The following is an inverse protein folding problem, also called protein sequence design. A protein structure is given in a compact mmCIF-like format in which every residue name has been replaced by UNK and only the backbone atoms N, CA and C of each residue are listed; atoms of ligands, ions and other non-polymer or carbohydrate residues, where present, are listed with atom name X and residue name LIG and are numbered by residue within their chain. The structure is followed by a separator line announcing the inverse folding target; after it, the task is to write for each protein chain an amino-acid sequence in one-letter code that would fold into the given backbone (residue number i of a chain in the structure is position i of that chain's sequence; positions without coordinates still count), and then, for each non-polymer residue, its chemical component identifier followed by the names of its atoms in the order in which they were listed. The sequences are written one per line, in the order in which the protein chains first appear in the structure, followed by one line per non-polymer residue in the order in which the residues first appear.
data_IF_177025921286
#
_entry.id   IF_177025921286
#
_cell.length_a   1.000
_cell.length_b   1.000
_cell.length_c   1.000
_cell.angle_alpha   90.00
_cell.angle_beta   90.00
_cell.angle_gamma   90.00
#
_symmetry.space_group_name_H-M   'P 1'
#
loop_
_entity.id
_entity.type
_entity.pdbx_description
1 polymer ?
#
# COMPACT_ATOMS: atom_id res chain seq x y z
N UNK A 1 -9.26 14.59 14.15
CA UNK A 1 -8.24 15.06 13.98
C UNK A 1 -6.93 15.51 14.58
N UNK A 2 -7.10 16.24 15.90
CA UNK A 2 -5.70 16.72 17.16
C UNK A 2 -5.48 15.41 17.64
N UNK A 3 -6.41 13.90 17.94
CA UNK A 3 -5.96 12.45 18.40
C UNK A 3 -5.10 12.23 18.08
N UNK A 4 -4.94 11.96 16.26
CA UNK A 4 -4.49 11.40 15.71
C UNK A 4 -3.02 11.99 15.38
N UNK A 5 -2.57 13.36 15.21
CA UNK A 5 -1.70 14.11 15.68
C UNK A 5 -0.70 13.56 16.96
N UNK A 6 -1.35 13.43 18.37
CA UNK A 6 -0.72 13.14 19.32
C UNK A 6 -0.17 11.52 19.34
N UNK A 7 -1.19 10.74 18.73
CA UNK A 7 -0.70 9.58 19.10
C UNK A 7 0.32 9.41 17.81
N UNK A 8 0.77 9.80 17.06
CA UNK A 8 1.61 9.96 15.77
C UNK A 8 2.86 10.39 16.61
N UNK A 9 2.82 11.20 17.12
CA UNK A 9 4.10 11.74 18.22
C UNK A 9 4.30 10.85 18.99
N UNK A 10 3.31 10.25 19.89
CA UNK A 10 3.94 9.39 20.96
C UNK A 10 4.67 8.02 20.19
N UNK A 11 4.26 7.81 19.07
CA UNK A 11 4.64 6.58 18.32
C UNK A 11 5.96 6.91 18.03
N UNK A 12 6.12 8.03 17.01
CA UNK A 12 7.97 8.44 16.83
C UNK A 12 8.47 8.27 17.78
N UNK A 13 8.21 9.60 18.93
CA UNK A 13 9.21 8.91 20.27
C UNK A 13 9.55 7.89 21.02
N UNK A 14 8.49 7.07 20.92
CA UNK A 14 8.65 5.29 21.13
C UNK A 14 9.79 4.44 19.93
N UNK A 15 10.04 4.99 18.91
CA UNK A 15 10.51 4.29 17.43
C UNK A 15 12.07 5.00 18.06
N UNK A 16 12.28 6.52 18.13
CA UNK A 16 13.37 6.90 18.51
C UNK A 16 14.42 6.22 19.53
N UNK A 17 13.46 6.16 20.48
CA UNK A 17 14.10 5.31 21.76
C UNK A 17 14.32 4.20 21.37
N UNK A 18 13.47 3.47 21.21
CA UNK A 18 14.10 2.16 20.55
C UNK A 18 15.24 1.77 19.67
N UNK A 19 15.44 2.57 18.25
CA UNK A 19 16.43 2.70 17.53
C UNK A 19 17.42 3.00 18.40
N UNK A 20 17.82 4.08 19.41
CA UNK A 20 19.03 4.56 20.53
C UNK A 20 19.50 2.89 20.72
N UNK A 21 18.44 2.25 21.76
CA UNK A 21 18.49 1.28 22.06
C UNK A 21 19.23 -0.29 21.78
N UNK A 22 18.39 -0.47 19.97
CA UNK A 22 19.65 -0.93 19.06
C UNK A 22 20.68 -0.61 19.11
N UNK A 23 20.80 0.75 18.88
CA UNK A 23 22.19 1.11 18.06
C UNK A 23 23.46 0.77 19.58
N UNK A 24 22.88 0.90 20.86
CA UNK A 24 23.52 0.84 21.86
C UNK A 24 23.77 -0.45 22.14
N UNK A 25 22.61 -1.20 21.86
CA UNK A 25 23.40 -3.10 22.08
C UNK A 25 24.65 -3.29 20.47
N UNK A 26 23.98 -2.77 19.08
CA UNK A 26 24.72 -3.29 18.38
C UNK A 26 26.69 -2.42 18.53
N UNK A 27 26.61 -1.21 19.55
CA UNK A 27 27.77 -0.97 19.60
C UNK A 27 28.41 -2.14 20.76
N UNK A 28 28.15 -2.65 21.88
CA UNK A 28 28.33 -3.74 22.89
C UNK A 28 28.90 -4.75 22.12
N UNK A 29 27.96 -5.46 21.20
CA UNK A 29 28.46 -6.64 20.67
C UNK A 29 29.70 -6.14 19.84
N UNK A 30 29.61 -5.15 19.11
CA UNK A 30 31.06 -4.48 18.39
C UNK A 30 32.31 -4.40 19.43
N UNK A 31 32.04 -3.73 20.64
CA UNK A 31 32.95 -3.95 21.64
C UNK A 31 33.64 -5.51 22.37
N UNK A 32 32.72 -6.76 21.89
CA UNK A 32 33.03 -8.06 22.54
C UNK A 32 34.03 -8.55 21.60
N UNK A 33 33.37 -8.17 20.14
CA UNK A 33 33.79 -8.92 19.01
C UNK A 33 35.13 -8.45 19.26
N UNK A 34 35.06 -7.12 19.38
CA UNK A 34 37.31 -6.95 18.79
C UNK A 34 37.86 -7.33 20.17
N UNK A 35 37.41 -7.46 21.38
CA UNK A 35 37.66 -7.92 22.10
C UNK A 35 38.04 -9.43 21.65
N UNK A 36 37.45 -10.46 21.64
CA UNK A 36 37.47 -11.71 21.36
C UNK A 36 38.49 -11.77 20.21
N UNK A 37 38.75 -11.48 19.15
CA UNK A 37 39.78 -11.25 18.74
C UNK A 37 41.21 -10.62 18.73
N UNK A 38 41.02 -10.07 19.75
CA UNK A 38 41.97 -9.39 20.16
C UNK A 38 42.59 -10.84 21.49
N UNK A 39 42.14 -11.55 22.04
CA UNK A 39 42.11 -12.88 22.54
C UNK A 39 42.35 -13.97 21.85
N UNK A 40 41.83 -14.25 20.66
CA UNK A 40 42.21 -15.23 19.88
C UNK A 40 43.68 -14.75 19.55
N UNK A 41 43.87 -13.75 18.96
CA UNK A 41 45.59 -13.46 18.39
C UNK A 41 46.54 -13.79 20.05
N UNK A 42 46.09 -13.30 20.71
CA UNK A 42 46.93 -13.59 21.99
C UNK A 42 47.32 -15.40 22.13
N UNK A 43 45.94 -15.75 21.97
CA UNK A 43 46.11 -17.53 22.20
C UNK A 43 47.00 -17.92 20.87
N UNK A 44 46.94 -17.68 19.84
CA UNK A 44 47.80 -18.44 18.61
C UNK A 44 49.47 -17.82 18.69
N UNK A 45 49.37 -16.71 19.97
CA UNK A 45 51.23 -16.25 19.64
C UNK A 45 51.64 -17.66 20.27
N UNK A 46 52.63 -18.13 20.00
CA UNK A 46 53.65 -19.25 20.23
C UNK A 46 54.51 -19.40 20.91
N UNK A 47 54.88 -17.52 21.53
CA UNK A 47 55.98 -16.73 22.33
C UNK A 47 55.26 -17.14 23.81
N UNK A 48 54.08 -17.34 23.92
CA UNK A 48 53.29 -17.37 25.57
C UNK A 48 53.48 -18.66 25.89
N UNK A 49 53.80 -18.85 27.33
CA UNK A 49 53.83 -19.57 28.48
C UNK A 49 51.97 -20.52 28.37
N UNK A 50 52.10 -21.48 28.55
CA UNK A 50 50.86 -22.32 28.51
C UNK A 50 49.92 -21.63 30.48
N UNK A 51 50.13 -21.30 31.02
CA UNK A 51 49.63 -20.62 32.15
C UNK A 51 48.94 -19.17 31.31
N UNK A 52 49.68 -18.65 31.11
CA UNK A 52 48.81 -17.17 30.09
C UNK A 52 47.95 -18.14 29.16
N UNK A 53 47.90 -18.38 28.35
CA UNK A 53 47.06 -19.05 27.10
C UNK A 53 45.89 -19.62 27.84
N UNK A 54 46.24 -20.33 28.84
CA UNK A 54 45.25 -20.91 29.96
C UNK A 54 44.44 -19.74 30.50
N UNK A 55 44.92 -18.48 30.66
CA UNK A 55 43.93 -17.42 31.02
C UNK A 55 43.21 -16.82 30.28
N UNK A 56 44.13 -16.75 29.28
CA UNK A 56 43.17 -16.14 27.86
C UNK A 56 42.91 -16.93 27.28
N UNK A 57 42.10 -18.22 27.58
CA UNK A 57 40.93 -18.80 27.33
C UNK A 57 40.19 -18.84 28.01
N UNK A 58 39.84 -18.69 29.57
CA UNK A 58 39.01 -17.85 30.34
C UNK A 58 38.44 -16.80 30.51
N UNK A 59 39.00 -15.63 30.29
CA UNK A 59 38.89 -14.47 29.57
C UNK A 59 37.80 -14.14 28.23
N UNK A 60 38.49 -15.33 27.12
CA UNK A 60 37.53 -15.37 25.83
C UNK A 60 36.39 -15.86 26.13
N UNK A 61 36.38 -16.98 27.21
CA UNK A 61 34.66 -18.28 27.14
C UNK A 61 33.99 -17.05 28.16
N UNK A 62 34.36 -15.97 28.76
CA UNK A 62 33.68 -14.44 29.71
C UNK A 62 33.09 -13.61 28.38
N UNK A 63 34.15 -13.47 27.80
CA UNK A 63 33.70 -12.71 26.39
C UNK A 63 32.74 -12.93 25.49
N UNK A 64 32.82 -14.14 25.09
CA UNK A 64 31.80 -14.95 24.50
C UNK A 64 30.40 -15.32 25.23
N UNK A 65 30.66 -15.12 26.78
CA UNK A 65 29.09 -15.16 27.22
C UNK A 65 28.45 -13.63 27.02
N UNK A 66 29.84 -12.62 27.07
CA UNK A 66 28.81 -10.68 27.32
C UNK A 66 28.88 -11.03 25.94
N UNK A 67 28.70 -11.33 25.48
CA UNK A 67 28.35 -11.27 23.68
C UNK A 67 26.81 -11.93 23.32
N UNK A 68 26.91 -12.96 23.82
CA UNK A 68 25.23 -13.53 23.57
C UNK A 68 24.37 -12.94 24.62
N UNK A 69 24.95 -12.42 25.40
CA UNK A 69 23.63 -11.74 26.62
C UNK A 69 23.49 -10.33 25.37
N UNK A 70 24.57 -9.51 24.66
CA UNK A 70 24.41 -8.19 24.28
C UNK A 70 23.46 -8.51 23.06
N UNK A 71 23.55 -9.68 22.29
CA UNK A 71 22.82 -10.34 21.52
C UNK A 71 21.85 -10.47 21.73
N UNK A 72 21.56 -11.15 22.90
CA UNK A 72 19.54 -11.24 23.11
C UNK A 72 18.92 -10.33 23.59
N UNK A 73 19.71 -9.38 24.52
CA UNK A 73 19.08 -7.90 24.22
C UNK A 73 18.42 -6.85 23.30
N UNK A 74 19.72 -7.08 22.06
CA UNK A 74 19.33 -6.36 20.55
C UNK A 74 17.92 -7.07 20.12
N UNK A 75 18.20 -8.53 20.21
CA UNK A 75 17.11 -8.97 19.73
C UNK A 75 15.56 -9.04 20.39
N UNK A 76 15.83 -8.84 21.58
CA UNK A 76 14.94 -8.32 22.20
C UNK A 76 13.98 -6.90 22.03
N UNK A 77 14.82 -6.27 21.97
CA UNK A 77 14.34 -4.84 21.74
C UNK A 77 13.65 -4.94 19.92
N UNK A 78 14.44 -5.61 19.26
CA UNK A 78 13.93 -5.36 17.83
C UNK A 78 12.13 -6.71 17.72
N UNK A 79 12.43 -7.35 18.77
CA UNK A 79 10.84 -8.42 18.40
C UNK A 79 9.89 -7.18 19.39
N UNK A 80 10.22 -7.07 20.29
CA UNK A 80 9.20 -5.52 20.73
C UNK A 80 9.13 -4.72 20.24
N UNK A 81 10.00 -4.00 19.54
CA UNK A 81 9.24 -2.58 18.63
C UNK A 81 8.61 -3.70 17.38
N UNK A 82 8.83 -4.39 16.69
CA UNK A 82 8.16 -5.16 15.45
C UNK A 82 6.60 -5.46 16.05
N UNK A 83 6.41 -6.34 17.37
CA UNK A 83 5.35 -6.75 17.71
C UNK A 83 4.60 -5.16 17.59
N UNK A 84 5.20 -4.18 18.53
CA UNK A 84 4.01 -2.85 18.73
C UNK A 84 4.16 -2.38 16.98
N UNK A 85 4.92 -2.07 16.43
CA UNK A 85 4.60 -1.68 15.25
C UNK A 85 3.40 -2.31 14.12
N UNK A 86 3.52 -3.99 14.18
CA UNK A 86 2.57 -4.85 13.30
C UNK A 86 1.04 -4.68 14.29
N UNK A 87 1.10 -4.44 15.48
CA UNK A 87 -0.27 -4.14 16.32
C UNK A 87 -0.92 -2.83 15.93
N UNK A 88 -0.20 -1.56 15.42
CA UNK A 88 -0.37 -0.48 15.46
C UNK A 88 -1.03 -0.32 13.91
N UNK A 89 -0.17 -0.98 13.25
CA UNK A 89 -0.43 -1.14 11.95
C UNK A 89 -1.90 -1.51 11.33
N UNK A 90 -2.16 -2.88 12.21
CA UNK A 90 -3.30 -3.29 12.06
C UNK A 90 -4.40 -2.69 12.58
N UNK A 91 -4.26 -2.34 14.18
CA UNK A 91 -5.37 -1.30 14.35
C UNK A 91 -5.48 0.20 13.50
N UNK A 92 -4.61 0.98 12.99
CA UNK A 92 -4.68 1.75 11.63
C UNK A 92 -5.81 1.54 11.11
N UNK A 93 -5.39 0.08 10.11
CA UNK A 93 -6.03 -0.80 8.73
C UNK A 93 -6.97 -0.98 8.96
N UNK A 94 -7.35 -1.74 9.86
CA UNK A 94 -8.96 -2.19 10.40
C UNK A 94 -9.41 -0.65 11.22
N UNK A 95 -9.24 0.33 11.77
CA UNK A 95 -10.05 1.19 12.12
C UNK A 95 -10.79 2.32 11.76
N UNK A 96 -9.68 2.55 10.69
CA UNK A 96 -9.74 3.81 9.47
C UNK A 96 -10.85 3.54 8.47
N UNK A 97 -10.78 2.70 7.45
CA UNK A 97 -10.98 2.58 6.49
C UNK A 97 -12.18 2.39 6.41
N UNK A 98 -12.31 1.05 7.08
CA UNK A 98 -13.55 0.27 7.36
C UNK A 98 -14.81 1.32 8.24
N UNK A 99 -14.26 1.73 9.26
CA UNK A 99 -15.54 2.63 9.27
C UNK A 99 -15.42 3.93 8.99
N UNK A 100 -14.83 4.50 8.10
CA UNK A 100 -15.26 5.62 6.72
C UNK A 100 -15.93 5.15 5.82
N UNK A 101 -15.79 3.85 5.12
CA UNK A 101 -16.62 3.18 4.42
C UNK A 101 -17.91 2.60 4.80
N UNK A 102 -18.29 2.31 6.21
CA UNK A 102 -19.58 1.54 7.00
C UNK A 102 -20.02 3.09 7.58
N UNK A 103 -19.27 4.46 8.46
CA UNK A 103 -20.41 5.37 8.01
C UNK A 103 -20.24 6.27 6.76
N UNK A 104 -19.69 6.82 5.78
CA UNK A 104 -20.01 6.82 4.64
C UNK A 104 -21.46 6.01 4.01
N UNK A 105 -21.62 4.52 3.98
CA UNK A 105 -22.63 3.68 3.55
C UNK A 105 -23.95 4.46 4.26
N UNK A 106 -23.68 4.03 6.04
CA UNK A 106 -24.72 4.80 7.02
C UNK A 106 -25.61 6.24 6.08
N UNK A 107 -24.54 7.16 5.81
CA UNK A 107 -24.83 8.38 5.81
C UNK A 107 -25.66 8.27 4.14
N UNK A 108 -25.15 7.91 3.49
CA UNK A 108 -25.62 7.85 2.05
C UNK A 108 -26.69 6.90 1.97
N UNK A 109 -27.14 5.82 2.80
CA UNK A 109 -28.24 5.03 2.92
C UNK A 109 -29.54 6.31 3.63
N UNK A 110 -28.90 6.47 4.67
CA UNK A 110 -29.75 8.02 6.03
C UNK A 110 -30.18 9.07 4.66
N UNK A 111 -29.25 9.38 3.64
CA UNK A 111 -29.71 10.32 2.55
C UNK A 111 -30.62 9.86 1.83
N UNK A 112 -30.66 8.70 1.02
CA UNK A 112 -31.30 8.31 0.12
C UNK A 112 -32.96 7.75 0.98
N UNK A 113 -33.29 7.42 2.13
CA UNK A 113 -34.47 7.41 3.19
C UNK A 113 -35.01 8.17 3.21
N UNK A 114 -34.37 10.10 3.13
CA UNK A 114 -35.18 11.49 3.27
C UNK A 114 -35.81 11.71 1.94
N UNK A 115 -35.68 11.05 0.81
CA UNK A 115 -35.73 11.61 -0.35
C UNK A 115 -36.87 11.01 -0.69
N UNK A 116 -38.21 12.17 -1.21
CA UNK A 116 -39.52 11.77 -1.88
C UNK A 116 -39.28 10.39 -3.20
N UNK A 117 -40.33 10.02 -3.41
CA UNK A 117 -40.22 9.10 -4.48
C UNK A 117 -39.53 9.89 -5.99
N UNK A 118 -40.42 11.17 -6.26
CA UNK A 118 -39.80 11.64 -7.10
C UNK A 118 -38.50 12.23 -7.21
N UNK A 119 -37.69 12.70 -6.52
CA UNK A 119 -36.28 12.44 -6.16
C UNK A 119 -35.49 11.56 -6.52
N UNK A 120 -35.82 10.44 -5.94
CA UNK A 120 -35.30 8.98 -6.32
C UNK A 120 -35.23 9.06 -7.65
N UNK A 121 -36.69 9.07 -8.39
CA UNK A 121 -36.20 9.11 -10.07
C UNK A 121 -35.30 9.95 -10.69
N UNK A 122 -35.31 11.08 -10.11
CA UNK A 122 -34.30 12.72 -10.67
C UNK A 122 -33.02 12.01 -10.57
N UNK A 123 -32.62 11.28 -9.22
CA UNK A 123 -31.25 10.98 -8.96
C UNK A 123 -30.85 10.03 -9.46
N UNK A 124 -31.81 8.74 -10.34
CA UNK A 124 -31.49 7.66 -10.89
C UNK A 124 -31.22 8.54 -12.36
N UNK A 125 -32.09 9.09 -12.78
CA UNK A 125 -31.92 9.58 -14.09
C UNK A 125 -30.49 10.36 -14.28
N UNK A 126 -29.82 11.26 -13.38
CA UNK A 126 -29.48 11.97 -13.54
C UNK A 126 -27.85 11.08 -13.75
N UNK A 127 -27.62 9.99 -12.79
CA UNK A 127 -26.28 8.99 -12.45
C UNK A 127 -26.43 8.06 -14.06
N UNK A 128 -27.53 7.93 -14.44
CA UNK A 128 -27.38 7.31 -15.89
C UNK A 128 -27.19 8.10 -16.97
N UNK A 129 -27.91 9.17 -16.96
CA UNK A 129 -27.29 10.33 -17.82
C UNK A 129 -25.93 10.61 -18.23
N UNK A 130 -25.21 10.87 -16.31
CA UNK A 130 -23.90 10.97 -16.90
C UNK A 130 -23.08 9.59 -17.11
N UNK A 131 -23.76 7.91 -16.87
CA UNK A 131 -23.32 7.39 -17.48
C UNK A 131 -23.02 7.17 -19.01
N UNK A 132 -23.86 7.42 -19.61
CA UNK A 132 -23.98 7.38 -21.19
C UNK A 132 -23.36 8.54 -21.08
N UNK A 133 -23.25 9.87 -20.97
CA UNK A 133 -22.42 10.92 -21.06
C UNK A 133 -20.83 10.53 -21.22
N UNK A 134 -20.45 10.11 -20.31
CA UNK A 134 -19.18 9.22 -20.37
C UNK A 134 -18.98 7.98 -21.64
N UNK A 135 -20.19 7.06 -21.76
CA UNK A 135 -19.94 6.27 -22.99
C UNK A 135 -19.59 6.85 -24.15
N UNK A 136 -20.88 8.21 -24.18
CA UNK A 136 -20.30 8.83 -25.72
C UNK A 136 -19.49 9.75 -25.94
N UNK A 137 -18.70 10.20 -24.88
CA UNK A 137 -17.38 10.69 -24.84
C UNK A 137 -16.14 9.95 -25.02
N UNK A 138 -16.27 8.57 -24.40
CA UNK A 138 -15.58 7.36 -24.85
C UNK A 138 -15.58 6.88 -26.52
N UNK A 139 -16.50 7.03 -27.01
CA UNK A 139 -16.70 6.51 -28.05
C UNK A 139 -16.19 7.70 -29.22
N UNK A 140 -16.54 9.33 -28.82
CA UNK A 140 -15.98 9.87 -30.07
C UNK A 140 -14.67 10.20 -29.99
N UNK A 141 -13.67 9.87 -28.28
CA UNK A 141 -12.56 9.91 -28.04
C UNK A 141 -11.69 8.87 -29.21
N UNK A 142 -12.35 7.50 -29.17
CA UNK A 142 -12.01 6.72 -30.00
C UNK A 142 -12.29 6.19 -31.48
N UNK A 143 -13.45 7.20 -31.93
CA UNK A 143 -13.55 7.63 -33.01
C UNK A 143 -12.26 8.88 -33.62
N UNK A 144 -12.22 9.89 -33.28
CA UNK A 144 -11.54 10.77 -33.22
C UNK A 144 -9.78 10.41 -33.07
N UNK A 145 -9.37 9.62 -32.18
CA UNK A 145 -8.11 9.11 -32.38
C UNK A 145 -8.38 8.29 -33.13
N UNK A 146 -8.63 7.19 -33.87
CA UNK A 146 -8.02 6.26 -35.09
C UNK A 146 -8.17 7.55 -36.46
N UNK A 147 -9.36 8.24 -36.09
CA UNK A 147 -9.39 9.85 -37.80
C UNK A 147 -7.76 10.22 -37.76
N UNK A 148 -7.01 10.38 -36.07
CA UNK A 148 -5.53 11.49 -36.10
C UNK A 148 -4.62 10.18 -36.92
N UNK A 149 -5.06 9.48 -36.14
CA UNK A 149 -3.82 8.16 -36.23
C UNK A 149 -3.68 7.68 -37.61
N UNK A 150 -4.59 7.59 -38.83
CA UNK A 150 -5.05 7.80 -40.19
C UNK A 150 -4.74 8.55 -40.38
N UNK A 151 -4.64 9.97 -40.53
CA UNK A 151 -4.42 11.48 -40.85
C UNK A 151 -2.76 11.74 -40.97
N UNK A 152 -2.42 11.28 -39.77
CA UNK A 152 -0.86 11.50 -39.56
C UNK A 152 -0.12 10.52 -40.38
N UNK A 153 -1.12 9.35 -40.83
CA UNK A 153 0.43 8.34 -41.16
C UNK A 153 0.73 7.73 -40.04
N UNK A 154 0.43 7.84 -38.90
CA UNK A 154 1.72 7.37 -37.91
C UNK A 154 1.76 5.64 -37.58
N UNK A 155 1.32 4.62 -38.08
CA UNK A 155 1.52 3.61 -38.18
C UNK A 155 2.93 3.24 -39.43
N UNK A 156 2.57 4.02 -40.21
CA UNK A 156 3.84 4.17 -42.00
C UNK A 156 5.22 4.60 -40.95
N UNK A 157 4.84 6.39 -40.27
CA UNK A 157 5.97 7.07 -39.98
C UNK A 157 6.61 6.22 -38.33
N UNK A 158 6.09 5.59 -37.87
CA UNK A 158 6.86 5.21 -36.34
C UNK A 158 6.27 3.29 -36.12
N UNK A 159 6.78 2.27 -37.23
CA UNK A 159 6.42 1.25 -36.99
C UNK A 159 6.81 0.34 -35.97
N UNK A 160 7.23 0.57 -35.18
CA UNK A 160 7.62 0.08 -33.76
C UNK A 160 6.24 0.60 -33.11
N UNK A 161 6.13 1.46 -32.88
CA UNK A 161 4.43 2.16 -32.26
C UNK A 161 2.97 1.77 -33.22
N UNK A 162 3.53 1.45 -34.40
CA UNK A 162 2.64 0.88 -35.18
C UNK A 162 1.97 -0.64 -34.49
N UNK A 163 2.48 -1.43 -34.03
CA UNK A 163 2.05 -2.60 -33.36
C UNK A 163 1.67 -1.95 -32.72
N UNK A 164 1.46 -1.66 -31.38
CA UNK A 164 1.12 -0.86 -30.45
C UNK A 164 -0.59 -0.78 -30.64
N UNK A 165 -0.07 0.43 -31.25
CA UNK A 165 -1.25 1.47 -31.87
C UNK A 165 -2.40 0.27 -32.82
N UNK A 166 -2.31 -0.95 -33.47
CA UNK A 166 -2.82 -1.88 -34.48
C UNK A 166 -4.05 -2.78 -32.61
N UNK A 167 -2.46 -3.09 -31.54
CA UNK A 167 -3.30 -3.96 -30.68
C UNK A 167 -4.42 -2.85 -29.62
N UNK A 168 -3.99 -1.65 -29.50
CA UNK A 168 -4.82 -0.89 -28.55
C UNK A 168 -6.22 -0.70 -29.53
N UNK A 169 -6.35 -0.54 -31.14
CA UNK A 169 -7.66 -0.53 -31.39
C UNK A 169 -8.32 -1.50 -32.17
N UNK A 170 -7.78 -2.97 -31.66
CA UNK A 170 -8.55 -4.23 -31.50
C UNK A 170 -8.88 -3.65 -30.09
N UNK A 171 -8.36 -3.43 -29.22
CA UNK A 171 -9.03 -3.26 -27.72
C UNK A 171 -10.13 -2.44 -27.95
N UNK A 172 -9.96 -1.11 -28.64
CA UNK A 172 -10.86 -0.02 -28.16
C UNK A 172 -12.28 -0.39 -29.21
N UNK A 173 -11.80 -1.03 -30.25
CA UNK A 173 -13.51 -2.00 -31.04
C UNK A 173 -14.40 -2.83 -29.95
N UNK A 174 -13.68 -3.06 -29.25
CA UNK A 174 -14.46 -4.04 -28.32
C UNK A 174 -15.26 -3.33 -27.24
N UNK A 175 -14.09 -1.94 -26.74
CA UNK A 175 -15.23 -1.39 -25.64
C UNK A 175 -15.41 -0.57 -26.42
N UNK A 176 -16.14 0.03 -27.79
CA UNK A 176 -16.99 0.71 -28.64
C UNK A 176 -18.44 -0.28 -28.37
N UNK A 177 -18.13 -1.78 -28.87
CA UNK A 177 -19.24 -2.47 -28.61
C UNK A 177 -20.05 -2.72 -27.56
N UNK A 178 -19.22 -2.55 -26.21
CA UNK A 178 -19.87 -2.64 -24.97
C UNK A 178 -20.12 -1.66 -24.52
N UNK A 179 -19.95 -0.18 -24.83
CA UNK A 179 -20.37 1.40 -24.62
C UNK A 179 -22.04 1.11 -25.17
N UNK A 180 -22.02 0.55 -26.42
CA UNK A 180 -23.63 0.41 -26.85
C UNK A 180 -24.40 -0.55 -26.37
N UNK A 181 -24.08 -1.19 -26.10
CA UNK A 181 -24.60 -2.68 -25.39
C UNK A 181 -24.86 -1.92 -24.02
N UNK A 182 -23.94 -1.35 -23.31
CA UNK A 182 -24.52 -0.12 -21.94
C UNK A 182 -25.13 1.21 -21.84
N UNK A 183 -24.80 1.63 -23.12
CA UNK A 183 -26.02 2.66 -23.69
C UNK A 183 -27.47 2.21 -23.61
N UNK A 184 -27.78 0.64 -24.41
CA UNK A 184 -28.96 0.19 -24.62
C UNK A 184 -29.70 -0.34 -23.61
N UNK A 185 -28.81 -0.57 -22.54
CA UNK A 185 -28.99 -1.44 -21.01
C UNK A 185 -29.95 -0.38 -20.04
N UNK A 186 -29.25 0.99 -19.86
CA UNK A 186 -29.15 2.02 -19.60
C UNK A 186 -30.93 2.59 -20.17
N UNK A 187 -30.95 2.96 -21.40
CA UNK A 187 -31.98 3.29 -21.67
C UNK A 187 -33.69 2.48 -21.67
N UNK A 188 -33.27 1.40 -21.77
CA UNK A 188 -34.21 0.07 -21.25
C UNK A 188 -34.68 0.34 -20.14
N UNK A 189 -33.94 0.41 -18.84
CA UNK A 189 -33.62 0.87 -17.77
C UNK A 189 -34.47 1.81 -17.32
N UNK A 190 -34.47 3.16 -17.81
CA UNK A 190 -34.94 4.28 -17.69
C UNK A 190 -36.03 4.06 -18.20
N UNK A 191 -36.56 3.49 -19.49
CA UNK A 191 -38.12 3.51 -20.12
C UNK A 191 -38.83 3.09 -18.94
N UNK A 192 -38.48 1.60 -18.26
CA UNK A 192 -38.71 1.23 -17.43
C UNK A 192 -39.24 1.90 -15.79
N UNK A 193 -38.34 2.29 -15.51
CA UNK A 193 -38.32 3.24 -14.28
C UNK A 193 -39.46 4.52 -14.41
N UNK A 194 -39.30 4.97 -15.87
CA UNK A 194 -40.29 6.21 -15.83
C UNK A 194 -41.55 5.92 -16.32
N UNK A 195 -42.19 4.73 -16.73
CA UNK A 195 -42.94 3.90 -16.68
C UNK A 195 -43.86 3.51 -15.25
N UNK A 196 -42.98 3.44 -14.29
CA UNK A 196 -43.49 2.72 -13.03
C UNK A 196 -43.62 4.01 -12.42
N UNK A 197 -42.84 4.96 -12.41
CA UNK A 197 -43.34 6.23 -12.00
C UNK A 197 -44.70 6.82 -12.28
N UNK A 198 -44.76 6.76 -13.80
CA UNK A 198 -45.88 7.60 -14.39
C UNK A 198 -47.08 6.95 -13.80
N UNK A 199 -47.32 5.80 -13.87
CA UNK A 199 -48.57 4.87 -13.70
C UNK A 199 -48.77 4.69 -11.39
N UNK A 200 -47.73 5.37 -10.81
CA UNK A 200 -48.29 4.59 -9.42
C UNK A 200 -47.63 6.20 -8.77
#
# INVERSE_FOLDING_TARGET
MYENSIENNNLKVGYEASIGRVIEGVKQINQEANKIQELLDKINDNSLTPIIKELAKQDLDRSIENLKIAQSKVTEVVTETSNQLSSEVSNIIESNIFSFLNDFYINYKDFLTTLTIEQHACLFNFFGYLIIFFAINSVIIIYYGDLLIKYFNLEIKYPKLGKIIQLRRKILNYHLILNFIIIYLIIIIFISINIYIFFN
#
